data_IF_787416110762
#
_entry.id   IF_787416110762
#
_cell.length_a   1.000
_cell.length_b   1.000
_cell.length_c   1.000
_cell.angle_alpha   90.00
_cell.angle_beta   90.00
_cell.angle_gamma   90.00
#
_symmetry.space_group_name_H-M   'P 1'
#
loop_
_entity.id
_entity.type
_entity.pdbx_description
1 polymer ?
#
# COMPACT_ATOMS: atom_id res chain seq x y z
N UNK A 1 -16.33 14.00 6.65
CA UNK A 1 -16.61 12.75 7.26
C UNK A 1 -16.04 13.02 8.29
N UNK A 2 -16.66 12.31 9.72
CA UNK A 2 -15.12 12.47 10.94
C UNK A 2 -13.74 11.91 10.72
N UNK A 3 -13.07 12.22 11.54
CA UNK A 3 -11.90 11.79 11.55
C UNK A 3 -11.55 10.18 11.67
N UNK A 4 -11.90 9.61 12.65
CA UNK A 4 -12.00 8.35 12.90
C UNK A 4 -12.50 7.41 11.72
N UNK A 5 -13.74 8.01 11.26
CA UNK A 5 -14.49 7.14 10.35
C UNK A 5 -13.72 7.59 8.58
N UNK A 6 -13.22 8.28 8.39
CA UNK A 6 -12.08 8.42 7.56
C UNK A 6 -10.66 7.86 7.65
N UNK A 7 -10.14 7.00 9.04
CA UNK A 7 -8.86 6.38 9.43
C UNK A 7 -9.62 5.06 9.09
N UNK A 8 -10.48 4.74 9.46
CA UNK A 8 -11.23 2.87 9.21
C UNK A 8 -11.41 2.94 7.82
N UNK A 9 -12.14 3.63 7.10
CA UNK A 9 -12.64 4.17 5.34
C UNK A 9 -11.25 3.50 4.58
N UNK A 10 -10.14 4.24 5.27
CA UNK A 10 -8.72 4.61 4.44
C UNK A 10 -8.00 2.66 5.25
N UNK A 11 -7.19 3.03 6.34
CA UNK A 11 -6.46 2.03 6.94
C UNK A 11 -6.80 1.12 7.01
N UNK A 12 -7.84 1.25 8.18
CA UNK A 12 -8.46 -0.41 8.31
C UNK A 12 -9.43 -0.91 7.19
N UNK A 13 -9.84 -0.11 6.35
CA UNK A 13 -10.07 -1.03 5.30
C UNK A 13 -9.06 -1.30 4.29
N UNK A 14 -7.68 -1.20 3.86
CA UNK A 14 -6.71 -1.53 2.72
C UNK A 14 -6.56 -2.90 3.34
N UNK A 15 -6.01 -2.51 5.00
CA UNK A 15 -5.24 -3.21 6.04
C UNK A 15 -5.77 -4.71 6.31
N UNK A 16 -7.41 -4.35 6.31
CA UNK A 16 -8.88 -5.72 6.89
C UNK A 16 -8.77 -6.13 5.71
N UNK A 17 -10.27 -5.64 5.34
CA UNK A 17 -11.15 -6.40 4.92
C UNK A 17 -10.60 -6.43 3.31
N UNK A 18 -10.12 -5.41 2.62
CA UNK A 18 -9.22 -5.70 1.23
C UNK A 18 -8.12 -6.74 1.28
N UNK A 19 -7.42 -6.52 2.18
CA UNK A 19 -6.48 -7.37 2.25
C UNK A 19 -6.11 -8.93 2.51
N UNK A 20 -7.43 -9.29 3.45
CA UNK A 20 -7.93 -10.06 3.32
C UNK A 20 -8.51 -10.85 2.22
N UNK A 21 -9.30 -10.18 1.69
CA UNK A 21 -10.33 -10.77 0.47
C UNK A 21 -9.48 -11.13 -0.49
N UNK A 22 -8.21 -9.68 -0.90
CA UNK A 22 -7.31 -10.30 -1.96
C UNK A 22 -6.39 -11.30 -1.64
N UNK A 23 -5.99 -11.76 -0.68
CA UNK A 23 -5.26 -12.85 0.28
C UNK A 23 -5.67 -14.23 -0.52
N UNK A 24 -6.89 -14.59 -0.13
CA UNK A 24 -7.72 -15.61 -0.08
C UNK A 24 -8.63 -16.10 -1.17
N UNK A 25 -9.25 -14.47 -2.67
CA UNK A 25 -9.67 -14.54 -3.38
C UNK A 25 -9.50 -13.55 -4.59
N UNK A 26 -8.18 -13.55 -4.53
CA UNK A 26 -7.71 -12.49 -5.44
C UNK A 26 -8.25 -11.22 -5.68
N UNK A 27 -8.09 -10.04 -6.36
CA UNK A 27 -8.50 -8.74 -6.58
C UNK A 27 -9.62 -8.63 -6.90
N UNK A 28 -10.27 -9.27 -7.96
CA UNK A 28 -11.88 -9.46 -8.80
C UNK A 28 -12.87 -9.78 -7.62
N UNK A 29 -12.35 -10.36 -6.62
CA UNK A 29 -13.33 -10.94 -5.67
C UNK A 29 -13.71 -9.44 -4.57
N UNK A 30 -12.71 -7.91 -4.41
CA UNK A 30 -12.91 -7.09 -3.54
C UNK A 30 -14.09 -6.17 -4.47
N UNK A 31 -13.79 -6.25 -5.57
CA UNK A 31 -14.81 -5.85 -6.97
C UNK A 31 -16.48 -6.38 -6.69
N UNK A 32 -16.32 -7.35 -6.76
CA UNK A 32 -17.30 -8.36 -7.11
C UNK A 32 -18.24 -8.26 -5.44
N UNK A 33 -17.26 -8.06 -4.65
CA UNK A 33 -18.06 -8.06 -3.12
C UNK A 33 -19.09 -6.64 -2.74
N UNK A 34 -18.74 -5.75 -3.94
CA UNK A 34 -19.24 -4.05 -3.20
C UNK A 34 -21.07 -4.38 -4.18
N UNK A 35 -21.79 -3.47 -3.78
CA UNK A 35 -22.95 -3.36 -4.07
C UNK A 35 -23.08 -2.32 -5.79
N UNK A 36 -24.06 -2.60 -6.34
CA UNK A 36 -23.92 -2.02 -7.57
C UNK A 36 -23.26 -0.21 -7.79
N UNK A 37 -23.96 0.01 -6.61
CA UNK A 37 -23.73 1.22 -6.62
C UNK A 37 -21.83 1.51 -5.91
N UNK A 38 -21.92 0.89 -5.04
CA UNK A 38 -20.34 0.50 -4.81
C UNK A 38 -19.41 0.15 -5.85
N UNK A 39 -19.77 -0.40 -6.98
CA UNK A 39 -19.18 -0.78 -8.33
C UNK A 39 -18.77 0.65 -9.06
N UNK A 40 -19.63 1.32 -9.02
CA UNK A 40 -19.65 2.89 -9.74
C UNK A 40 -18.38 3.29 -8.90
N UNK A 41 -18.67 3.58 -7.76
CA UNK A 41 -17.81 4.39 -6.90
C UNK A 41 -16.39 3.77 -6.87
N UNK A 42 -16.12 2.36 -6.93
CA UNK A 42 -14.72 1.64 -7.39
C UNK A 42 -14.21 2.10 -8.99
N UNK A 43 -15.40 1.95 -9.75
CA UNK A 43 -14.43 2.19 -11.50
C UNK A 43 -14.21 3.76 -11.33
N UNK A 44 -14.94 4.54 -11.05
CA UNK A 44 -14.71 5.94 -10.86
C UNK A 44 -13.17 6.57 -10.21
N UNK A 45 -12.81 5.74 -9.00
CA UNK A 45 -11.47 5.67 -8.62
C UNK A 45 -10.76 4.97 -8.97
N UNK A 46 -11.20 3.87 -9.50
CA UNK A 46 -9.94 3.15 -10.52
C UNK A 46 -9.44 3.92 -11.68
N UNK A 47 -10.29 4.11 -12.12
CA UNK A 47 -10.50 4.86 -13.47
C UNK A 47 -9.55 6.35 -13.54
N UNK A 48 -9.57 6.71 -12.24
CA UNK A 48 -9.20 7.97 -12.54
C UNK A 48 -7.45 7.97 -11.46
N UNK A 49 -7.10 6.74 -10.80
CA UNK A 49 -6.27 6.57 -9.93
C UNK A 49 -5.02 5.77 -11.03
N UNK A 50 -5.37 5.03 -12.31
CA UNK A 50 -4.65 3.95 -12.53
C UNK A 50 -3.54 4.47 -13.01
N UNK A 51 -3.61 5.54 -14.18
CA UNK A 51 -2.54 6.15 -14.74
C UNK A 51 -1.40 7.54 -14.14
N UNK A 52 -2.48 8.23 -12.97
CA UNK A 52 -1.38 8.47 -12.23
C UNK A 52 -0.42 7.72 -11.04
N UNK A 53 -1.48 6.76 -10.47
CA UNK A 53 -0.26 5.78 -10.07
C UNK A 53 0.80 5.18 -10.29
N UNK A 54 0.59 5.24 -12.06
CA UNK A 54 1.86 4.40 -13.05
C UNK A 54 2.36 5.31 -13.39
N UNK A 55 2.29 6.76 -13.62
CA UNK A 55 3.36 8.01 -14.02
C UNK A 55 4.45 7.56 -12.88
N UNK A 56 3.96 7.24 -11.34
CA UNK A 56 5.07 7.35 -10.57
C UNK A 56 5.43 6.28 -10.18
N UNK A 57 4.99 5.01 -10.65
CA UNK A 57 5.27 3.76 -10.09
C UNK A 57 6.73 3.73 -11.94
N UNK A 58 6.62 4.10 -12.79
CA UNK A 58 7.42 3.94 -13.80
C UNK A 58 8.61 4.48 -12.97
N UNK A 59 8.27 6.40 -12.88
CA UNK A 59 9.59 6.33 -13.12
C UNK A 59 10.48 6.37 -11.43
N UNK A 60 9.63 5.62 -10.49
CA UNK A 60 10.57 4.68 -9.65
C UNK A 60 11.63 3.45 -9.89
N UNK A 61 10.47 2.63 -10.95
CA UNK A 61 11.38 1.82 -11.66
C UNK A 61 12.39 2.31 -12.81
N UNK A 62 12.49 2.94 -13.60
CA UNK A 62 13.66 3.69 -14.12
C UNK A 62 14.71 4.15 -13.18
N UNK A 63 14.28 5.09 -12.56
CA UNK A 63 15.54 5.29 -11.14
C UNK A 63 16.27 4.55 -10.31
N UNK A 64 15.66 3.10 -10.29
CA UNK A 64 16.25 1.55 -9.69
C UNK A 64 17.00 1.05 -11.05
N UNK A 65 16.43 1.08 -12.24
CA UNK A 65 17.36 -0.24 -13.23
C UNK A 65 17.99 0.76 -13.75
N UNK A 66 18.19 2.58 -13.63
CA UNK A 66 19.27 2.69 -14.12
C UNK A 66 20.39 3.09 -13.00
N UNK A 67 20.48 2.99 -11.45
CA UNK A 67 21.50 2.28 -10.44
C UNK A 67 21.09 4.30 -9.81
N UNK A 68 20.11 4.51 -10.14
CA UNK A 68 20.19 5.91 -9.40
C UNK A 68 19.61 6.00 -8.24
N UNK A 69 18.69 5.26 -7.87
CA UNK A 69 17.75 4.74 -6.65
C UNK A 69 18.97 4.12 -5.98
N UNK A 70 19.70 3.51 -6.20
CA UNK A 70 20.75 2.60 -5.69
C UNK A 70 22.07 3.52 -4.52
N UNK A 71 22.11 4.60 -5.93
CA UNK A 71 23.26 5.25 -5.58
C UNK A 71 22.32 6.80 -4.36
N UNK A 72 21.52 6.88 -4.51
CA UNK A 72 20.70 7.67 -4.08
C UNK A 72 20.56 7.48 -2.19
N UNK A 73 20.24 6.04 -2.42
CA UNK A 73 20.04 5.25 -0.66
C UNK A 73 21.84 5.14 -0.47
N UNK A 74 22.49 4.91 -1.06
CA UNK A 74 24.24 4.54 -0.33
C UNK A 74 24.55 5.99 -0.27
N UNK A 75 23.98 7.62 -0.72
CA UNK A 75 24.54 8.92 -0.01
C UNK A 75 23.71 9.11 1.17
N UNK A 76 22.56 8.84 1.34
CA UNK A 76 21.64 8.36 1.87
C UNK A 76 21.97 7.82 3.54
N UNK A 77 22.73 6.96 3.25
CA UNK A 77 23.48 6.04 4.48
C UNK A 77 25.00 6.66 4.82
N UNK A 78 25.06 7.58 4.45
CA UNK A 78 26.40 8.52 4.49
C UNK A 78 26.24 9.35 5.11
N UNK A 79 24.68 10.45 4.76
CA UNK A 79 24.21 11.71 5.57
C UNK A 79 23.57 11.07 7.00
N UNK A 80 23.55 9.79 7.79
CA UNK A 80 23.40 9.57 9.16
C UNK A 80 24.22 9.86 10.05
N UNK A 81 25.76 10.03 9.33
CA UNK A 81 26.66 10.39 10.29
C UNK A 81 27.56 12.08 10.00
N UNK A 82 27.61 12.96 10.75
CA UNK A 82 28.65 13.84 10.77
C UNK A 82 29.97 13.96 9.42
N UNK A 83 29.80 14.84 8.95
CA UNK A 83 31.25 14.86 7.84
C UNK A 83 30.89 15.82 7.09
N UNK A 84 32.03 16.50 6.49
CA UNK A 84 32.14 17.72 5.32
C UNK A 84 31.74 19.02 6.23
N UNK A 85 31.82 19.42 7.54
CA UNK A 85 31.12 19.99 8.47
C UNK A 85 30.00 20.28 8.59
N UNK A 86 29.14 19.14 8.35
CA UNK A 86 27.54 19.17 8.43
C UNK A 86 26.99 18.23 9.56
N UNK A 87 25.94 18.30 9.71
CA UNK A 87 24.89 17.60 11.09
C UNK A 87 24.89 16.17 10.70
N UNK A 88 24.20 15.42 11.15
CA UNK A 88 24.16 14.16 11.16
C UNK A 88 22.39 13.53 10.71
N UNK A 89 22.22 13.65 9.86
CA UNK A 89 20.64 13.47 9.94
C UNK A 89 20.21 11.99 9.85
N UNK A 90 19.77 11.17 10.97
CA UNK A 90 18.80 9.92 11.29
C UNK A 90 17.41 9.90 10.97
N UNK A 91 17.30 9.21 10.26
CA UNK A 91 15.85 8.88 9.51
C UNK A 91 14.51 9.45 11.02
N UNK A 92 13.45 10.74 10.68
CA UNK A 92 12.79 10.87 11.67
C UNK A 92 11.86 9.55 11.76
N UNK A 93 10.44 9.86 12.68
CA UNK A 93 9.38 9.46 12.98
C UNK A 93 8.41 10.03 11.68
N UNK A 94 7.08 9.07 11.16
CA UNK A 94 6.66 8.96 10.13
C UNK A 94 5.20 8.83 10.78
N UNK A 95 4.87 8.75 11.97
CA UNK A 95 3.15 7.93 12.50
C UNK A 95 2.93 9.33 13.40
N UNK A 96 4.01 10.32 13.67
CA UNK A 96 3.80 11.71 14.82
C UNK A 96 2.43 12.46 13.82
N UNK A 97 1.90 12.66 13.15
CA UNK A 97 1.22 13.38 12.44
C UNK A 97 -0.51 12.77 12.68
N UNK A 98 -1.41 13.97 12.17
CA UNK A 98 -2.91 14.26 12.37
C UNK A 98 -3.59 12.37 12.37
N UNK A 99 -3.19 12.17 10.95
CA UNK A 99 -3.83 10.69 10.82
C UNK A 99 -3.76 9.60 12.04
N UNK A 100 -2.24 9.60 12.32
CA UNK A 100 -1.95 8.54 13.08
C UNK A 100 -2.31 8.78 14.24
N UNK A 101 -2.43 9.67 14.77
CA UNK A 101 -3.18 10.17 16.32
C UNK A 101 -4.29 9.58 16.03
N UNK A 102 -4.88 9.90 15.16
CA UNK A 102 -6.37 9.35 15.08
C UNK A 102 -6.18 7.58 14.86
N UNK A 103 -5.70 7.17 14.27
CA UNK A 103 -5.05 6.01 14.37
C UNK A 103 -4.85 5.01 15.25
N UNK A 104 -4.16 5.71 16.99
CA UNK A 104 -4.04 5.38 18.07
C UNK A 104 -4.98 5.18 18.69
N UNK A 105 -6.41 6.16 18.06
CA UNK A 105 -7.64 6.13 19.19
C UNK A 105 -8.42 5.12 18.35
N UNK A 106 -8.32 5.18 17.53
CA UNK A 106 -9.30 4.12 16.73
C UNK A 106 -8.92 2.23 16.99
N UNK A 107 -7.67 2.15 17.10
CA UNK A 107 -6.99 0.63 17.22
C UNK A 107 -7.60 0.87 19.37
N UNK A 108 -6.98 1.93 20.13
CA UNK A 108 -7.67 1.44 21.45
C UNK A 108 -9.30 0.96 21.79
N UNK A 109 -9.82 1.37 20.74
CA UNK A 109 -11.32 0.91 20.92
C UNK A 109 -11.90 -0.46 19.74
N UNK A 110 -10.78 -0.97 18.95
CA UNK A 110 -11.15 -1.57 18.21
C UNK A 110 -11.29 -2.99 18.65
N UNK A 111 -12.24 -3.68 18.43
CA UNK A 111 -12.66 -4.82 18.76
C UNK A 111 -11.38 -5.85 18.24
N UNK A 112 -11.25 -7.31 18.65
CA UNK A 112 -10.59 -8.13 18.00
C UNK A 112 -10.87 -8.48 17.37
N UNK A 113 -10.11 -8.82 16.28
CA UNK A 113 -10.48 -9.26 14.81
C UNK A 113 -11.35 -8.45 13.72
N UNK A 114 -11.51 -7.43 14.37
CA UNK A 114 -11.88 -6.09 13.50
C UNK A 114 -11.32 -6.39 12.35
N UNK A 115 -12.45 -6.40 11.09
CA UNK A 115 -11.62 -6.20 9.38
C UNK A 115 -11.72 -4.62 8.69
N UNK A 116 -11.94 -3.91 8.85
CA UNK A 116 -12.60 -2.27 9.01
C UNK A 116 -13.79 -2.72 8.01
N UNK A 117 -14.18 -1.65 7.42
CA UNK A 117 -15.10 -1.50 6.72
C UNK A 117 -14.64 -1.85 5.31
N UNK A 118 -15.33 -2.27 4.40
CA UNK A 118 -15.17 -2.03 3.04
C UNK A 118 -15.38 -1.03 2.05
N UNK A 119 -14.79 -0.14 2.31
CA UNK A 119 -14.90 1.36 1.33
C UNK A 119 -14.60 1.53 -0.35
N UNK A 120 -15.67 1.76 -0.87
CA UNK A 120 -15.34 1.18 -2.43
C UNK A 120 -14.88 2.34 -3.48
N UNK A 121 -14.38 3.47 -2.92
CA UNK A 121 -13.46 4.34 -3.36
C UNK A 121 -12.27 4.32 -3.26
N UNK A 122 -11.79 4.32 -1.90
CA UNK A 122 -10.69 3.39 -1.35
C UNK A 122 -9.81 2.17 -2.09
N UNK A 123 -10.87 1.43 -2.17
CA UNK A 123 -10.80 -0.44 -2.80
C UNK A 123 -9.89 0.27 -4.31
N UNK A 124 -10.87 0.88 -5.18
CA UNK A 124 -10.66 1.34 -6.48
C UNK A 124 -8.66 1.80 -6.40
N UNK A 125 -8.87 2.87 -5.52
CA UNK A 125 -7.61 3.90 -5.60
C UNK A 125 -6.52 2.85 -5.34
N UNK A 126 -6.60 1.22 -4.04
CA UNK A 126 -5.48 0.92 -3.93
C UNK A 126 -5.64 -0.60 -5.07
N UNK A 127 -6.67 -1.20 -5.41
CA UNK A 127 -6.95 -1.73 -6.79
C UNK A 127 -5.99 -1.26 -8.45
N UNK A 128 -6.41 -0.25 -8.29
CA UNK A 128 -5.70 0.54 -9.21
C UNK A 128 -4.10 0.64 -8.97
N UNK A 129 -3.80 1.42 -8.03
CA UNK A 129 -2.18 0.67 -7.92
C UNK A 129 -1.93 -0.25 -8.12
N UNK A 130 -2.00 -1.28 -7.47
CA UNK A 130 -1.77 -2.65 -7.44
C UNK A 130 -1.39 -3.17 -9.20
N UNK A 131 -2.81 -3.18 -9.85
CA UNK A 131 -2.54 -2.98 -11.08
C UNK A 131 -2.04 -2.25 -12.40
N UNK A 132 -1.54 -1.17 -11.82
CA UNK A 132 -0.59 -0.21 -12.20
C UNK A 132 0.97 -0.51 -11.97
N UNK A 133 0.91 -1.11 -10.96
CA UNK A 133 2.53 -1.66 -10.64
C UNK A 133 2.74 -3.62 -11.56
N UNK A 134 2.10 -4.25 -11.25
CA UNK A 134 1.50 -5.07 -12.16
C UNK A 134 2.03 -5.43 -13.73
N UNK A 135 1.30 -3.93 -14.11
CA UNK A 135 1.33 -3.86 -15.58
C UNK A 135 3.11 -3.05 -15.75
N UNK A 136 3.65 -2.28 -15.18
CA UNK A 136 4.62 -2.12 -15.09
C UNK A 136 5.85 -2.84 -14.84
N UNK A 137 5.91 -4.36 -14.24
CA UNK A 137 6.18 -5.13 -13.95
C UNK A 137 6.48 -6.09 -15.09
N UNK A 138 5.37 -6.20 -15.35
CA UNK A 138 5.39 -7.14 -17.05
C UNK A 138 5.56 -6.57 -18.17
N UNK A 139 5.69 -5.27 -18.27
CA UNK A 139 6.35 -4.92 -19.52
C UNK A 139 7.86 -4.73 -19.32
N UNK A 140 8.70 -4.70 -17.95
CA UNK A 140 9.69 -4.45 -17.65
C UNK A 140 10.30 -6.03 -17.94
N UNK A 141 9.26 -6.99 -18.26
CA UNK A 141 10.17 -8.50 -18.25
C UNK A 141 10.40 -9.36 -16.99
N UNK A 142 9.75 -8.74 -15.88
CA UNK A 142 9.67 -9.79 -14.71
C UNK A 142 8.64 -10.78 -15.42
N UNK A 143 8.92 -11.67 -14.12
CA UNK A 143 8.01 -12.99 -14.26
C UNK A 143 6.90 -13.07 -13.48
N UNK A 144 6.00 -13.97 -13.87
CA UNK A 144 4.59 -13.42 -12.89
C UNK A 144 4.73 -13.90 -11.17
N UNK A 145 5.20 -14.89 -11.03
CA UNK A 145 5.79 -15.22 -9.62
C UNK A 145 6.60 -14.55 -8.97
N UNK A 146 7.23 -13.28 -9.51
CA UNK A 146 7.60 -12.26 -8.74
C UNK A 146 7.13 -10.75 -8.97
N UNK A 147 6.53 -10.92 -9.84
CA UNK A 147 4.95 -9.31 -10.32
C UNK A 147 4.32 -9.75 -9.08
N UNK A 148 3.29 -10.89 -8.81
CA UNK A 148 2.77 -11.61 -7.79
C UNK A 148 3.03 -11.20 -6.44
N UNK A 149 4.54 -11.79 -6.13
CA UNK A 149 4.98 -11.78 -4.67
C UNK A 149 5.13 -10.43 -4.54
N UNK A 150 5.54 -9.66 -5.36
CA UNK A 150 6.11 -7.89 -5.05
C UNK A 150 4.98 -7.10 -5.12
N UNK A 151 3.68 -7.24 -5.95
CA UNK A 151 3.05 -6.22 -6.32
C UNK A 151 1.27 -6.87 -5.36
N UNK A 152 1.25 -8.05 -4.95
CA UNK A 152 -0.39 -8.24 -4.33
C UNK A 152 0.15 -9.40 -2.81
N UNK A 153 0.91 -10.46 -2.84
CA UNK A 153 1.26 -11.71 -1.71
C UNK A 153 2.32 -10.65 -0.62
N UNK A 154 2.85 -10.23 -0.97
CA UNK A 154 3.89 -9.38 0.24
C UNK A 154 3.10 -8.42 1.15
N UNK A 155 2.34 -7.53 0.36
CA UNK A 155 1.84 -6.38 0.90
C UNK A 155 0.24 -7.07 1.91
N UNK A 156 -0.39 -8.25 1.33
CA UNK A 156 -1.26 -8.48 1.90
C UNK A 156 -1.36 -9.68 3.07
N UNK A 157 -0.72 -10.34 2.72
CA UNK A 157 0.37 -11.54 3.46
C UNK A 157 1.32 -10.85 4.71
N UNK A 158 2.03 -10.05 4.26
CA UNK A 158 2.98 -9.85 5.12
C UNK A 158 3.27 -8.59 5.48
N UNK A 159 2.73 -7.49 5.00
CA UNK A 159 3.27 -6.48 5.32
C UNK A 159 2.35 -5.22 6.05
N UNK A 160 0.76 -5.36 5.67
CA UNK A 160 -0.17 -4.66 5.44
C UNK A 160 -0.54 -5.19 7.33
N UNK A 161 -0.74 -6.55 7.79
CA UNK A 161 -0.48 -7.16 9.32
C UNK A 161 -0.54 -5.86 10.20
N UNK A 162 1.37 -5.30 9.94
CA UNK A 162 1.90 -5.14 11.06
C UNK A 162 1.33 -3.27 10.91
N UNK A 163 0.79 -3.02 9.71
CA UNK A 163 -0.02 -1.79 9.76
C UNK A 163 -1.35 -1.92 10.38
N UNK A 164 -1.79 -2.76 9.87
CA UNK A 164 -3.19 -3.06 10.76
C UNK A 164 -2.98 -3.01 12.69
N UNK A 165 -1.93 -3.76 13.12
CA UNK A 165 -1.63 -3.74 14.61
C UNK A 165 -1.31 -2.47 14.84
N UNK A 166 -0.24 -1.70 14.23
CA UNK A 166 0.41 -0.85 15.27
C UNK A 166 0.18 0.85 13.79
N UNK A 167 -0.12 0.93 12.74
CA UNK A 167 -0.01 1.96 11.66
C UNK A 167 1.21 1.83 11.06
N UNK A 168 1.47 2.97 10.27
CA UNK A 168 2.33 2.74 9.50
C UNK A 168 4.21 2.42 9.58
N UNK A 169 4.25 3.28 10.58
CA UNK A 169 5.88 3.21 11.45
C UNK A 169 6.02 1.85 11.30
N UNK A 170 4.72 0.64 12.03
CA UNK A 170 4.74 -0.74 12.84
C UNK A 170 5.63 -1.73 11.13
N UNK A 171 4.73 -1.01 9.97
CA UNK A 171 5.23 -1.98 8.79
C UNK A 171 6.40 -1.32 8.28
N UNK A 172 7.14 -0.01 7.79
CA UNK A 172 7.79 0.46 7.48
C UNK A 172 8.88 0.05 7.96
N UNK A 173 9.39 0.54 9.48
CA UNK A 173 10.40 0.90 9.90
C UNK A 173 10.46 -0.17 10.40
N UNK A 174 9.77 -1.59 10.43
CA UNK A 174 10.08 -2.82 10.63
C UNK A 174 11.30 -3.48 9.26
N UNK A 175 10.88 -2.91 8.27
CA UNK A 175 11.29 -3.50 6.53
C UNK A 175 13.15 -2.96 6.77
N UNK A 176 13.82 -2.91 5.89
CA UNK A 176 15.20 -2.85 5.82
C UNK A 176 15.64 -1.01 5.33
N UNK A 177 16.92 -0.49 6.09
CA UNK A 177 16.89 0.79 5.65
C UNK A 177 16.94 1.25 4.42
N UNK A 178 16.86 0.57 3.49
CA UNK A 178 16.70 0.97 1.77
C UNK A 178 15.13 1.25 1.98
N UNK A 179 13.89 0.38 2.31
CA UNK A 179 12.87 0.30 2.11
C UNK A 179 12.48 1.26 2.83
N UNK A 180 13.22 2.10 4.29
CA UNK A 180 12.73 3.14 4.84
C UNK A 180 12.90 4.74 3.99
N UNK A 181 13.89 4.46 3.56
CA UNK A 181 14.34 5.42 2.96
C UNK A 181 13.62 5.51 1.47
N UNK A 182 13.18 4.43 0.65
CA UNK A 182 12.20 4.42 -0.34
C UNK A 182 10.69 5.33 0.53
N UNK A 183 10.34 4.14 1.09
CA UNK A 183 9.01 4.64 1.41
C UNK A 183 8.71 6.09 2.04
N UNK A 184 9.46 7.05 2.38
CA UNK A 184 10.09 8.19 2.77
C UNK A 184 10.15 8.95 1.89
N UNK A 185 10.71 8.56 0.38
CA UNK A 185 10.77 9.69 -0.67
C UNK A 185 9.54 9.72 -1.64
N UNK A 186 9.07 8.01 -1.65
CA UNK A 186 8.53 7.71 -3.12
C UNK A 186 6.83 8.42 -2.25
N UNK A 187 6.78 8.12 -0.52
CA UNK A 187 5.43 7.59 -0.69
C UNK A 187 4.68 9.26 -0.68
N UNK A 188 5.03 10.68 -0.30
CA UNK A 188 4.56 11.59 -0.65
C UNK A 188 4.85 12.56 -2.53
N UNK A 189 5.34 11.26 -3.50
CA UNK A 189 5.02 11.47 -4.82
C UNK A 189 3.73 10.83 -5.31
N UNK A 190 3.52 10.16 -4.48
CA UNK A 190 1.71 9.35 -4.35
C UNK A 190 0.73 9.92 -3.94
N UNK A 191 0.95 10.67 -3.08
CA UNK A 191 0.05 11.84 -2.07
C UNK A 191 -0.18 12.71 -3.37
N UNK A 192 1.00 13.50 -3.62
CA UNK A 192 0.74 14.31 -4.09
C UNK A 192 0.09 14.41 -5.82
N UNK A 193 0.76 13.22 -6.41
CA UNK A 193 -0.04 13.08 -7.53
C UNK A 193 -1.23 12.91 -7.76
N UNK A 194 -1.91 11.92 -6.76
CA UNK A 194 -3.43 11.37 -6.79
C UNK A 194 -4.22 12.74 -6.15
N UNK A 195 -3.67 13.51 -5.38
CA UNK A 195 -4.57 15.35 -4.81
C UNK A 195 -4.20 15.80 -6.29
N UNK A 196 -3.61 15.77 -7.05
CA UNK A 196 -2.96 17.05 -8.15
C UNK A 196 -3.94 16.66 -9.30
N UNK A 197 -4.00 15.26 -9.55
CA UNK A 197 -4.97 14.83 -10.96
C UNK A 197 -5.84 13.82 -10.50
N UNK A 198 -5.64 12.56 -9.98
CA UNK A 198 -6.90 11.63 -9.54
C UNK A 198 -8.06 12.55 -8.81
N UNK A 199 -8.32 13.09 -7.23
CA UNK A 199 -9.02 13.74 -7.06
C UNK A 199 -9.78 14.93 -8.22
N UNK A 200 -8.55 15.72 -8.46
CA UNK A 200 -9.45 16.45 -9.37
C UNK A 200 -10.40 16.12 -10.94
N UNK A 201 -9.74 14.83 -11.56
CA UNK A 201 -10.20 14.49 -12.33
C UNK A 201 -11.65 13.38 -11.58
N UNK A 202 -11.73 13.05 -10.37
CA UNK A 202 -12.91 12.66 -9.78
C UNK A 202 -13.68 13.98 -9.49
N UNK A 203 -13.56 14.95 -9.19
CA UNK A 203 -14.17 16.29 -8.74
C UNK A 203 -14.81 16.75 -9.51
N UNK A 204 -14.14 17.03 -11.14
CA UNK A 204 -14.43 17.54 -12.32
C UNK A 204 -15.65 16.16 -13.13
N UNK A 205 -15.68 15.17 -12.41
CA UNK A 205 -16.61 13.87 -13.39
C UNK A 205 -16.15 13.36 -14.45
N UNK A 206 -14.58 13.54 -14.48
CA UNK A 206 -14.25 12.93 -15.79
C UNK A 206 -15.08 11.58 -15.84
N UNK A 207 -15.40 10.98 -17.58
CA UNK A 207 -15.84 9.86 -17.56
C UNK A 207 -15.20 9.00 -17.38
N UNK A 208 -15.67 7.85 -17.13
CA UNK A 208 -14.53 6.38 -16.63
C UNK A 208 -14.49 5.65 -17.90
N UNK A 209 -12.77 5.38 -17.87
CA UNK A 209 -12.34 4.28 -19.06
C UNK A 209 -13.35 3.28 -19.24
N UNK A 210 -13.87 2.89 -19.54
CA UNK A 210 -14.08 1.74 -20.06
C UNK A 210 -13.30 0.62 -20.16
N UNK A 211 -12.14 1.36 -21.11
CA UNK A 211 -11.55 -0.22 -21.37
C UNK A 211 -10.33 -0.15 -20.56
N UNK A 212 -10.04 0.36 -19.24
CA UNK A 212 -9.13 -0.22 -18.35
C UNK A 212 -10.05 -0.80 -17.18
N UNK A 213 -11.54 -0.24 -16.76
CA UNK A 213 -12.27 -1.18 -16.37
C UNK A 213 -12.57 -2.58 -16.89
N UNK A 214 -12.44 -2.91 -18.36
CA UNK A 214 -12.84 -4.20 -19.16
C UNK A 214 -11.38 -5.04 -18.90
N UNK A 215 -10.34 -3.97 -18.86
CA UNK A 215 -9.15 -4.78 -19.09
C UNK A 215 -8.56 -5.16 -17.35
N UNK A 216 -9.08 -4.51 -16.18
CA UNK A 216 -9.03 -5.10 -14.64
C UNK A 216 -9.90 -6.14 -15.04
N UNK A 217 -11.19 -6.29 -15.44
CA UNK A 217 -11.85 -7.65 -14.85
C UNK A 217 -11.02 -8.90 -15.67
N UNK A 218 -10.64 -8.63 -17.07
CA UNK A 218 -10.35 -9.77 -17.98
C UNK A 218 -8.78 -9.83 -17.56
N UNK A 219 -8.26 -9.09 -16.88
CA UNK A 219 -6.65 -9.28 -16.91
C UNK A 219 -6.44 -11.23 -16.25
N UNK A 220 -5.39 -11.66 -17.24
CA UNK A 220 -4.72 -12.93 -17.19
C UNK A 220 -4.08 -13.02 -15.19
N UNK A 221 -3.54 -11.67 -14.92
CA UNK A 221 -3.20 -11.75 -13.45
C UNK A 221 -4.04 -12.48 -12.33
N UNK A 222 -5.55 -12.52 -12.92
CA UNK A 222 -6.37 -12.73 -11.29
C UNK A 222 -6.51 -14.59 -11.55
N UNK A 223 -6.00 -15.47 -12.74
CA UNK A 223 -6.09 -16.51 -13.07
C UNK A 223 -4.50 -16.57 -12.57
N UNK A 224 -3.43 -16.32 -12.82
CA UNK A 224 -2.29 -16.53 -12.12
C UNK A 224 -1.80 -16.56 -10.38
N UNK A 225 -2.83 -15.62 -9.94
CA UNK A 225 -3.14 -14.89 -8.67
C UNK A 225 -3.54 -15.90 -7.93
N UNK A 226 -4.78 -16.96 -8.16
CA UNK A 226 -5.20 -18.14 -8.02
C UNK A 226 -4.41 -19.58 -8.11
N UNK A 227 -3.43 -19.55 -8.86
CA UNK A 227 -2.61 -20.54 -8.50
C UNK A 227 -1.26 -20.23 -7.76
N UNK A 228 -0.73 -19.38 -7.78
CA UNK A 228 -0.08 -18.79 -7.00
C UNK A 228 -0.53 -18.83 -5.39
N UNK A 229 -1.87 -18.57 -5.31
CA UNK A 229 -2.22 -18.55 -3.43
C UNK A 229 -2.70 -19.88 -3.49
N UNK A 230 -2.60 -21.34 -4.27
CA UNK A 230 -2.37 -23.09 -4.07
C UNK A 230 -0.81 -22.95 -3.21
N UNK A 231 0.27 -22.07 -3.25
CA UNK A 231 1.34 -22.46 -2.69
C UNK A 231 1.90 -21.31 -1.43
N UNK A 232 0.76 -20.81 -0.63
CA UNK A 232 0.93 -19.99 0.07
C UNK A 232 0.76 -20.62 1.34
N UNK A 233 1.41 -20.66 2.50
CA UNK A 233 1.51 -21.16 3.63
C UNK A 233 0.11 -21.15 4.20
N UNK A 234 -0.83 -22.89 4.56
CA UNK A 234 -2.08 -22.91 5.47
C UNK A 234 -2.71 -21.65 6.53
N UNK A 235 -1.53 -21.28 7.12
CA UNK A 235 -1.26 -19.94 8.65
C UNK A 235 -1.29 -18.50 7.85
N UNK A 236 -2.21 -17.66 8.22
CA UNK A 236 -2.11 -16.31 8.38
C UNK A 236 -1.34 -16.18 9.21
N UNK A 237 -0.30 -14.90 8.81
CA UNK A 237 0.16 -13.97 9.56
C UNK A 237 -0.03 -13.25 10.95
N UNK A 238 0.37 -13.45 12.36
CA UNK A 238 -0.37 -12.93 13.44
C UNK A 238 0.70 -12.23 14.23
N UNK A 239 0.06 -10.38 13.89
CA UNK A 239 0.95 -9.89 14.75
C UNK A 239 0.57 -9.21 15.74
N UNK A 240 0.49 -9.75 16.86
CA UNK A 240 0.56 -9.23 17.96
C UNK A 240 0.61 -7.87 18.91
N UNK A 241 -0.28 -6.99 19.67
CA UNK A 241 0.47 -5.76 20.12
C UNK A 241 1.67 -5.96 20.80
N UNK A 242 2.13 -6.66 21.39
CA UNK A 242 3.12 -6.88 21.95
C UNK A 242 4.36 -7.57 21.32
N UNK A 243 3.97 -7.96 19.98
CA UNK A 243 5.28 -8.50 19.23
C UNK A 243 6.55 -8.46 19.29
N UNK A 244 7.18 -9.74 20.09
CA UNK A 244 8.96 -9.40 20.37
C UNK A 244 9.51 -10.10 19.46
N UNK A 245 8.90 -10.37 18.14
CA UNK A 245 9.57 -10.87 17.13
C UNK A 245 10.35 -9.35 16.17
N UNK A 246 9.54 -8.31 16.55
CA UNK A 246 10.15 -6.97 15.89
C UNK A 246 11.24 -6.53 15.96
N UNK A 247 11.80 -5.26 15.28
CA UNK A 247 13.13 -4.45 15.26
C UNK A 247 12.96 -4.21 17.12
N UNK A 248 14.12 -4.24 17.69
CA UNK A 248 14.18 -3.83 19.53
C UNK A 248 13.70 -2.58 19.80
N UNK A 249 13.78 -1.73 18.98
CA UNK A 249 13.39 -0.08 18.80
C UNK A 249 11.97 0.01 18.58
N UNK A 250 11.49 -0.62 17.81
CA UNK A 250 10.00 -0.98 18.00
C UNK A 250 9.02 -1.82 18.70
N UNK A 251 9.61 -2.66 19.41
CA UNK A 251 8.94 -2.99 20.89
C UNK A 251 8.24 -2.46 21.93
N UNK A 252 7.09 -2.51 22.20
CA UNK A 252 6.06 -1.84 23.15
C UNK A 252 6.19 -2.38 24.39
N UNK A 253 6.82 -1.76 24.97
CA UNK A 253 7.29 -2.37 26.47
C UNK A 253 5.82 -2.39 26.35
N UNK A 254 5.70 -3.51 27.72
CA UNK A 254 4.26 -3.77 28.49
C UNK A 254 4.68 -2.57 29.71
N UNK A 255 4.21 -1.91 29.69
CA UNK A 255 3.93 -1.00 31.22
C UNK A 255 2.37 -1.25 31.40
#
# INVERSE_FOLDING_TARGET
MAKDLTYKNIVESITGVISRTISTKGMLAVYNALSEDGKKEFEKAYSASFYPCMEILYECYEDVASGSEIRNVVLAGRHFYEKEGLPAFPMGKIVQTRMWKVGERVRSTRPAGDQGPLYPFTAGVFVALMMAQIEILRRKGHSYSEIINESLIEVVDSLNPFMHAHGVSFMVDNCSTTTRLGSRKWAPRFDYNLTQQTFVAVDNGAPINRDLISNFISDPVHGAIEVCAELRPTVDIFVPADADFVRPELRQSNN
#
